data_IF_400788882494
#
_entry.id   IF_400788882494
#
_cell.length_a   1.000
_cell.length_b   1.000
_cell.length_c   1.000
_cell.angle_alpha   90.00
_cell.angle_beta   90.00
_cell.angle_gamma   90.00
#
_symmetry.space_group_name_H-M   'P 1'
#
loop_
_entity.id
_entity.type
_entity.pdbx_description
1 polymer ?
#
# COMPACT_ATOMS: atom_id res chain seq x y z
N UNK A 1 -13.07 18.50 10.69
CA UNK A 1 -12.03 17.98 11.66
C UNK A 1 -10.87 19.05 11.01
N UNK A 2 -10.30 20.23 12.06
CA UNK A 2 -9.41 21.31 11.77
C UNK A 2 -7.86 19.96 11.43
N UNK A 3 -7.24 19.84 10.69
CA UNK A 3 -6.02 19.46 10.43
C UNK A 3 -4.64 20.56 11.25
N UNK A 4 -4.51 20.25 12.69
CA UNK A 4 -3.56 20.90 13.40
C UNK A 4 -1.88 20.52 12.10
N UNK A 5 -1.53 22.10 12.03
CA UNK A 5 -0.45 22.08 11.13
C UNK A 5 0.39 21.42 11.94
N UNK A 6 2.06 20.50 11.04
CA UNK A 6 2.99 19.64 11.90
C UNK A 6 3.68 21.19 12.47
N UNK A 7 3.99 22.51 12.15
CA UNK A 7 4.55 23.08 12.65
C UNK A 7 4.17 23.63 14.08
N UNK A 8 3.66 23.06 15.07
CA UNK A 8 3.69 23.07 16.03
C UNK A 8 4.08 22.22 17.37
N UNK A 9 4.72 21.42 16.93
CA UNK A 9 5.78 20.08 17.31
C UNK A 9 6.89 20.59 17.68
N UNK A 10 6.98 21.44 18.86
CA UNK A 10 8.80 21.52 19.37
C UNK A 10 9.47 19.89 19.46
N UNK A 11 9.93 20.11 18.15
CA UNK A 11 10.85 18.71 18.31
C UNK A 11 12.15 18.84 18.98
N UNK A 12 12.95 20.11 19.10
CA UNK A 12 13.98 20.22 19.38
C UNK A 12 14.26 20.25 21.11
N UNK A 13 13.05 20.43 21.57
CA UNK A 13 13.23 20.39 23.39
C UNK A 13 13.00 18.42 24.18
N UNK A 14 12.61 17.62 23.01
CA UNK A 14 12.53 16.51 23.58
C UNK A 14 13.63 15.56 23.21
N UNK A 15 13.91 15.05 24.73
CA UNK A 15 15.19 13.73 24.55
C UNK A 15 14.98 12.86 23.57
N UNK A 16 16.73 12.20 23.44
CA UNK A 16 16.33 10.57 22.48
C UNK A 16 15.27 9.53 22.86
N UNK A 17 15.59 9.48 23.69
CA UNK A 17 14.60 8.59 24.14
C UNK A 17 12.41 8.78 23.47
N UNK A 18 12.59 9.99 24.24
CA UNK A 18 11.43 10.55 23.35
C UNK A 18 11.20 10.57 22.47
N UNK A 19 11.84 11.19 21.15
CA UNK A 19 12.43 11.37 19.91
C UNK A 19 12.24 9.69 19.36
N UNK A 20 12.93 8.89 19.87
CA UNK A 20 12.60 6.92 19.28
C UNK A 20 11.46 6.86 19.79
N UNK A 21 10.59 7.60 20.47
CA UNK A 21 9.17 6.79 20.92
C UNK A 21 8.17 7.06 20.11
N UNK A 22 8.59 8.53 20.13
CA UNK A 22 7.58 9.25 18.69
C UNK A 22 7.91 8.81 17.24
N UNK A 23 9.07 8.50 16.60
CA UNK A 23 8.84 7.67 15.71
C UNK A 23 9.04 6.51 15.38
N UNK A 24 9.00 5.23 16.20
CA UNK A 24 8.24 4.11 16.46
C UNK A 24 6.59 4.45 16.37
N UNK A 25 6.16 5.67 16.74
CA UNK A 25 4.55 5.79 16.81
C UNK A 25 4.65 6.65 14.85
N UNK A 26 5.04 7.48 14.99
CA UNK A 26 5.00 7.24 13.91
C UNK A 26 4.72 6.98 12.68
N UNK A 27 5.51 5.81 12.44
CA UNK A 27 6.21 4.46 11.50
C UNK A 27 4.93 3.83 11.77
N UNK A 28 4.67 3.21 12.91
CA UNK A 28 3.28 2.32 13.18
C UNK A 28 1.74 2.78 12.50
N UNK A 29 1.98 4.42 12.71
CA UNK A 29 0.47 5.06 12.43
C UNK A 29 0.63 5.25 10.59
N UNK A 30 2.15 5.56 9.57
CA UNK A 30 2.24 5.13 8.78
C UNK A 30 1.70 3.79 7.95
N UNK A 31 2.58 2.70 8.50
CA UNK A 31 1.87 1.67 8.44
C UNK A 31 0.73 1.42 8.39
N UNK A 32 -0.05 1.66 9.28
CA UNK A 32 -1.24 1.34 9.17
C UNK A 32 -2.80 2.13 8.64
N UNK A 33 -1.69 3.67 7.97
CA UNK A 33 -2.70 4.50 6.80
C UNK A 33 -2.70 3.81 5.52
N UNK A 34 -1.32 3.33 5.56
CA UNK A 34 -0.70 2.44 4.04
C UNK A 34 -1.96 1.44 4.11
N UNK A 35 -1.87 0.41 4.61
CA UNK A 35 -2.61 -0.95 5.07
C UNK A 35 -4.10 -0.48 4.52
N UNK A 36 -4.04 0.00 5.25
CA UNK A 36 -6.02 1.01 4.89
C UNK A 36 -6.02 1.31 3.54
N UNK A 37 -5.30 2.00 2.49
CA UNK A 37 -5.57 2.61 1.65
C UNK A 37 -5.27 1.51 1.04
N UNK A 38 -3.98 0.63 0.54
CA UNK A 38 -3.99 -0.51 -0.14
C UNK A 38 -5.04 -2.01 0.31
N UNK A 39 -6.15 -2.16 1.10
CA UNK A 39 -7.31 -2.45 1.71
C UNK A 39 -8.32 -1.67 0.87
N UNK A 40 -8.45 -0.47 0.77
CA UNK A 40 -9.78 -0.37 -0.22
C UNK A 40 -9.47 0.09 -1.66
N UNK A 41 -8.09 -0.04 -2.16
CA UNK A 41 -8.04 0.13 -3.43
C UNK A 41 -8.42 -1.64 -4.10
N UNK A 42 -7.72 -2.76 -2.93
CA UNK A 42 -8.11 -3.93 -3.14
C UNK A 42 -9.39 -4.67 -3.07
N UNK A 43 -10.21 -3.64 -2.23
CA UNK A 43 -11.77 -4.15 -2.45
C UNK A 43 -12.57 -3.97 -3.52
N UNK A 44 -11.92 -2.79 -4.00
CA UNK A 44 -12.62 -2.08 -5.22
C UNK A 44 -12.38 -2.66 -6.56
N UNK A 45 -11.28 -4.15 -6.47
CA UNK A 45 -10.87 -4.70 -7.41
C UNK A 45 -11.76 -6.15 -7.82
N UNK A 46 -12.33 -6.67 -8.37
CA UNK A 46 -13.50 -7.84 -8.69
C UNK A 46 -12.69 -8.70 -9.56
N UNK A 47 -12.89 -9.86 -8.71
CA UNK A 47 -12.25 -11.27 -9.74
C UNK A 47 -12.89 -11.10 -10.64
N UNK A 48 -12.11 -11.52 -11.63
CA UNK A 48 -12.66 -11.57 -13.06
C UNK A 48 -12.68 -10.83 -13.58
N UNK A 49 -12.23 -9.74 -13.36
CA UNK A 49 -11.56 -8.32 -13.98
C UNK A 49 -10.48 -8.14 -14.58
N UNK A 50 -10.41 -7.89 -15.61
CA UNK A 50 -9.42 -7.31 -16.78
C UNK A 50 -8.68 -6.60 -16.29
N UNK A 51 -7.49 -6.68 -16.19
CA UNK A 51 -5.88 -5.49 -15.40
C UNK A 51 -5.06 -5.69 -16.37
N UNK A 52 -3.95 -4.33 -16.58
CA UNK A 52 -2.70 -4.13 -16.76
C UNK A 52 -1.86 -3.44 -15.96
N UNK A 53 -0.73 -4.36 -16.09
CA UNK A 53 0.07 -3.70 -14.49
C UNK A 53 1.67 -3.42 -15.47
N UNK A 54 2.84 -3.21 -14.95
CA UNK A 54 4.03 -3.26 -15.38
C UNK A 54 4.55 -4.14 -15.07
N UNK A 55 5.35 -5.04 -15.62
CA UNK A 55 6.17 -6.38 -15.03
C UNK A 55 7.68 -5.78 -14.52
N UNK A 56 8.22 -6.76 -13.86
CA UNK A 56 9.42 -5.96 -13.31
C UNK A 56 10.71 -5.66 -14.65
N UNK A 57 10.28 -5.76 -15.68
CA UNK A 57 10.99 -5.29 -17.02
C UNK A 57 10.68 -4.13 -17.84
N UNK A 58 9.35 -3.84 -16.73
CA UNK A 58 8.61 -2.63 -17.80
C UNK A 58 7.92 -2.70 -18.41
N UNK A 59 7.91 -4.26 -18.91
CA UNK A 59 6.70 -4.37 -20.25
C UNK A 59 5.07 -4.65 -19.76
N UNK A 60 3.63 -3.60 -20.62
CA UNK A 60 2.90 -3.80 -19.69
C UNK A 60 2.70 -5.46 -19.88
N UNK A 61 2.10 -5.78 -18.88
CA UNK A 61 1.17 -7.35 -18.81
C UNK A 61 -0.43 -7.17 -18.89
N UNK A 62 -1.26 -7.24 -19.44
CA UNK A 62 -2.71 -8.08 -19.39
C UNK A 62 -2.91 -9.29 -19.14
N UNK A 63 -3.87 -9.29 -18.00
CA UNK A 63 -4.11 -10.43 -17.26
C UNK A 63 -5.80 -10.30 -16.58
N UNK A 64 -6.43 -11.16 -16.01
CA UNK A 64 -7.15 -11.36 -14.93
C UNK A 64 -7.30 -12.01 -13.92
N UNK A 65 -7.81 -11.14 -12.60
CA UNK A 65 -7.98 -10.95 -11.50
C UNK A 65 -8.15 -12.55 -11.04
N UNK A 66 -7.52 -13.59 -10.80
CA UNK A 66 -8.13 -14.98 -9.99
C UNK A 66 -8.03 -14.73 -8.80
N UNK A 67 -7.40 -13.75 -7.82
CA UNK A 67 -7.62 -14.09 -6.63
C UNK A 67 -7.56 -12.45 -5.79
N UNK A 68 -7.69 -12.14 -5.06
CA UNK A 68 -7.98 -11.48 -4.33
C UNK A 68 -6.75 -11.68 -3.06
N UNK A 69 -6.31 -10.99 -2.48
CA UNK A 69 -4.81 -11.43 -1.21
C UNK A 69 -5.16 -10.40 -0.40
N UNK A 70 -4.55 -10.11 0.87
CA UNK A 70 -4.72 -9.24 1.75
C UNK A 70 -3.67 -8.35 1.39
N UNK A 71 -2.42 -8.00 0.60
CA UNK A 71 -1.77 -7.17 -0.32
C UNK A 71 -1.68 -6.96 -1.37
N UNK A 72 -2.10 -7.98 -1.76
CA UNK A 72 -1.53 -8.22 -3.49
C UNK A 72 -3.05 -8.75 -4.35
N UNK A 73 -3.36 -8.56 -5.42
CA UNK A 73 -4.61 -9.83 -6.56
C UNK A 73 -3.40 -10.27 -7.38
N UNK A 74 -3.64 -11.62 -6.95
CA UNK A 74 -3.25 -12.66 -8.18
C UNK A 74 -4.01 -12.30 -9.23
N UNK A 75 -3.29 -12.41 -10.59
CA UNK A 75 -3.43 -12.03 -12.09
C UNK A 75 -3.04 -13.56 -13.01
N UNK A 76 -3.68 -13.58 -13.32
CA UNK A 76 -3.75 -15.05 -14.47
C UNK A 76 -3.87 -13.94 -15.74
N UNK A 77 -2.79 -14.53 -16.63
CA UNK A 77 -2.28 -13.89 -17.99
C UNK A 77 -2.18 -14.64 -19.07
N UNK A 78 -2.78 -14.06 -20.61
CA UNK A 78 -3.21 -15.43 -21.72
C UNK A 78 -1.99 -16.37 -22.22
N UNK A 79 -0.54 -16.11 -20.98
CA UNK A 79 0.42 -17.19 -21.19
C UNK A 79 0.67 -17.77 -20.55
N UNK A 80 -0.15 -17.82 -19.75
CA UNK A 80 -0.87 -19.19 -18.31
C UNK A 80 0.34 -18.72 -17.17
N UNK A 81 1.06 -17.47 -17.19
CA UNK A 81 1.54 -17.18 -15.95
C UNK A 81 0.53 -16.55 -15.12
N UNK A 82 0.93 -16.71 -13.70
CA UNK A 82 0.40 -16.07 -12.71
C UNK A 82 1.07 -14.88 -11.97
N UNK A 83 0.86 -14.05 -11.83
CA UNK A 83 1.45 -12.81 -10.93
C UNK A 83 0.76 -12.55 -9.58
N UNK A 84 1.82 -12.40 -8.49
CA UNK A 84 1.34 -11.14 -7.41
C UNK A 84 1.23 -9.56 -7.84
N UNK A 85 0.42 -9.23 -8.02
CA UNK A 85 0.52 -7.68 -8.10
C UNK A 85 -0.41 -6.67 -7.18
N UNK A 86 0.93 -5.61 -6.25
CA UNK A 86 0.26 -4.71 -5.28
C UNK A 86 -0.18 -4.05 -6.00
N UNK A 87 -1.50 -3.23 -5.77
CA UNK A 87 -2.26 -2.29 -6.54
C UNK A 87 -1.89 -0.68 -6.08
#
# INVERSE_FOLDING_TARGET
MKKTPITELDIDSLDEATLMELNRHIVERLQFLHQQKTAAVLQEIKIGSGVMFEGPDGTMVRGFVIRRNRKTVTVHTDDDKQWNVSP
#
